data_IF_386245905800
#
_entry.id   IF_386245905800
#
_cell.length_a   1.000
_cell.length_b   1.000
_cell.length_c   1.000
_cell.angle_alpha   90.00
_cell.angle_beta   90.00
_cell.angle_gamma   90.00
#
_symmetry.space_group_name_H-M   'P 1'
#
loop_
_entity.id
_entity.type
_entity.pdbx_description
1 polymer ?
#
# COMPACT_ATOMS: atom_id res chain seq x y z
N UNK A 1 23.64 -13.56 -11.13
CA UNK A 1 23.27 -12.13 -10.06
C UNK A 1 21.62 -11.98 -10.85
N UNK A 2 20.75 -11.76 -9.75
CA UNK A 2 19.67 -10.91 -10.00
C UNK A 2 19.73 -9.80 -10.88
N UNK A 3 19.81 -9.48 -12.26
CA UNK A 3 19.34 -8.33 -12.45
C UNK A 3 17.88 -8.03 -11.79
N UNK A 4 18.35 -6.64 -10.96
CA UNK A 4 17.35 -5.77 -9.92
C UNK A 4 16.97 -4.61 -11.15
N UNK A 5 16.97 -4.96 -12.49
CA UNK A 5 17.14 -4.20 -13.32
C UNK A 5 15.74 -4.07 -14.25
N UNK A 6 14.59 -4.99 -13.94
CA UNK A 6 13.24 -4.99 -14.39
C UNK A 6 12.65 -3.64 -13.50
N UNK A 7 12.69 -2.50 -14.02
CA UNK A 7 12.77 -1.34 -13.10
C UNK A 7 10.94 -1.67 -12.57
N UNK A 8 10.81 -1.88 -11.56
CA UNK A 8 9.21 -2.42 -10.58
C UNK A 8 8.35 -1.51 -11.10
N UNK A 9 8.73 -0.19 -12.06
CA UNK A 9 7.86 1.01 -12.38
C UNK A 9 7.66 0.16 -13.57
N UNK A 10 8.24 -0.54 -14.17
CA UNK A 10 7.93 -1.03 -15.25
C UNK A 10 7.08 -1.86 -15.00
N UNK A 11 6.93 -2.77 -14.43
CA UNK A 11 5.54 -3.31 -14.06
C UNK A 11 4.27 -2.87 -13.65
N UNK A 12 4.23 -1.27 -13.73
CA UNK A 12 3.09 -0.94 -13.45
C UNK A 12 2.25 -0.29 -14.24
N UNK A 13 1.01 -0.13 -14.20
CA UNK A 13 -0.02 0.29 -15.52
C UNK A 13 -0.62 1.16 -14.89
N UNK A 14 -1.46 2.52 -15.62
CA UNK A 14 -2.06 3.31 -15.39
C UNK A 14 -3.06 2.31 -14.53
N UNK A 15 -3.70 3.26 -13.22
CA UNK A 15 -4.62 2.50 -12.73
C UNK A 15 -4.60 1.51 -12.13
N UNK A 16 -3.05 1.00 -11.47
CA UNK A 16 -2.70 -0.20 -10.33
C UNK A 16 -2.96 0.48 -9.60
N UNK A 17 -3.25 -0.35 -8.05
CA UNK A 17 -3.71 -0.16 -6.53
C UNK A 17 -2.24 -0.35 -5.94
N UNK A 18 -1.53 0.12 -5.19
CA UNK A 18 -0.67 -0.45 -4.65
C UNK A 18 -0.93 -0.48 -3.20
N UNK A 19 -0.99 -1.78 -2.50
CA UNK A 19 -1.15 -1.89 -1.45
C UNK A 19 0.03 -2.12 -0.66
N UNK A 20 0.10 -1.31 0.32
CA UNK A 20 1.42 -0.67 1.05
C UNK A 20 0.89 -1.29 2.66
N UNK A 21 1.70 -2.11 3.18
CA UNK A 21 2.06 -2.11 4.85
C UNK A 21 2.19 -1.09 5.24
N UNK A 22 1.46 -0.23 6.44
CA UNK A 22 1.85 0.67 7.55
C UNK A 22 2.99 1.40 7.78
N UNK A 23 4.37 0.42 7.55
CA UNK A 23 5.99 1.05 7.53
C UNK A 23 6.15 1.37 7.03
N UNK A 24 5.47 1.57 5.48
CA UNK A 24 5.90 2.01 4.30
C UNK A 24 5.22 3.69 4.28
N UNK A 25 4.60 3.59 5.27
CA UNK A 25 3.92 5.25 5.07
C UNK A 25 4.70 6.14 4.68
N UNK A 26 6.09 6.66 4.97
CA UNK A 26 6.90 7.49 4.80
C UNK A 26 7.27 7.72 2.46
N UNK A 27 6.52 6.46 2.33
CA UNK A 27 6.95 6.62 0.65
C UNK A 27 5.49 6.59 -0.02
N UNK A 28 4.49 6.58 0.73
CA UNK A 28 3.23 7.21 0.02
C UNK A 28 3.16 8.77 -0.50
N UNK A 29 3.83 9.43 -0.37
CA UNK A 29 3.84 10.75 -0.61
C UNK A 29 4.77 10.73 -2.13
N UNK A 30 5.70 10.21 -1.82
CA UNK A 30 6.36 9.71 -3.75
C UNK A 30 5.81 9.17 -4.15
N UNK A 31 5.02 8.14 -4.04
CA UNK A 31 4.29 7.10 -4.73
C UNK A 31 3.11 7.90 -5.46
N UNK A 32 2.47 8.69 -4.76
CA UNK A 32 1.38 9.89 -5.26
C UNK A 32 1.90 10.68 -6.41
N UNK A 33 3.52 11.11 -5.55
CA UNK A 33 3.77 12.44 -6.92
C UNK A 33 4.20 11.50 -8.55
N UNK A 34 4.50 10.13 -8.52
CA UNK A 34 4.16 9.12 -9.63
C UNK A 34 3.07 8.90 -10.38
N UNK A 35 1.62 9.63 -9.62
CA UNK A 35 0.82 9.14 -9.95
C UNK A 35 0.28 8.02 -9.97
N UNK A 36 0.67 7.44 -9.13
CA UNK A 36 0.23 5.70 -8.47
C UNK A 36 -0.84 5.52 -7.91
N UNK A 37 -1.56 5.06 -7.55
CA UNK A 37 -2.79 4.83 -6.44
C UNK A 37 -1.95 3.86 -5.49
N UNK A 38 -1.95 4.60 -4.24
CA UNK A 38 -1.98 4.05 -2.93
C UNK A 38 -2.69 3.41 -2.09
N UNK A 39 -3.14 2.78 -1.74
CA UNK A 39 -4.08 2.42 -0.34
C UNK A 39 -3.08 1.48 0.99
N UNK A 40 -3.29 1.79 2.18
CA UNK A 40 -2.72 1.50 3.04
C UNK A 40 -4.05 1.37 4.22
N UNK A 41 -3.16 0.15 5.22
CA UNK A 41 -4.37 0.01 5.97
C UNK A 41 -4.36 1.56 6.96
N UNK A 42 -5.59 1.80 7.58
CA UNK A 42 -6.23 3.01 7.89
C UNK A 42 -5.76 2.91 9.98
N UNK A 43 -5.39 4.33 9.89
CA UNK A 43 -4.66 4.63 11.23
C UNK A 43 -5.90 5.22 12.32
N UNK A 44 -5.81 5.07 13.53
CA UNK A 44 -6.79 5.18 14.29
C UNK A 44 -6.69 6.70 14.85
N UNK A 45 -5.23 7.12 14.74
CA UNK A 45 -4.97 8.40 15.50
C UNK A 45 -5.00 8.94 16.79
N UNK A 46 -6.15 9.98 17.18
CA UNK A 46 -6.36 10.06 18.29
C UNK A 46 -7.67 9.56 18.28
N UNK A 47 -8.10 8.78 18.03
CA UNK A 47 -9.65 8.06 17.92
C UNK A 47 -9.57 6.55 18.36
N UNK A 48 -10.38 6.53 18.87
CA UNK A 48 -10.50 4.89 19.57
C UNK A 48 -11.05 4.03 18.66
N UNK A 49 -11.72 4.19 17.59
CA UNK A 49 -12.20 3.06 16.50
C UNK A 49 -12.42 4.04 15.19
N UNK A 50 -12.85 3.29 14.72
CA UNK A 50 -12.69 4.16 12.61
C UNK A 50 -14.16 3.77 12.46
N UNK A 51 -14.49 4.90 11.87
CA UNK A 51 -16.15 4.99 11.35
C UNK A 51 -16.04 3.57 10.59
N UNK A 52 -17.47 2.81 10.11
CA UNK A 52 -18.08 1.52 9.73
C UNK A 52 -17.02 1.51 8.46
N UNK A 53 -17.28 2.68 7.38
CA UNK A 53 -16.78 2.35 6.20
C UNK A 53 -15.13 2.53 6.27
N UNK A 54 -14.80 3.71 6.72
CA UNK A 54 -12.84 3.09 6.75
C UNK A 54 -12.41 2.52 7.07
N UNK A 55 -13.48 1.66 8.20
CA UNK A 55 -13.06 0.31 9.08
C UNK A 55 -13.07 -0.89 7.99
N UNK A 56 -14.07 -0.68 6.95
CA UNK A 56 -14.35 -1.59 5.87
C UNK A 56 -13.43 -1.79 5.12
N UNK A 57 -12.82 -0.43 4.72
CA UNK A 57 -11.63 -0.13 3.52
C UNK A 57 -10.58 -0.85 4.17
N UNK A 58 -10.47 -0.37 5.08
CA UNK A 58 -9.28 -1.09 6.47
C UNK A 58 -9.02 -2.33 6.42
N UNK A 59 -9.85 -3.09 6.82
CA UNK A 59 -10.05 -4.71 6.95
C UNK A 59 -9.99 -5.45 5.20
N UNK A 60 -9.96 -4.51 4.05
CA UNK A 60 -10.22 -5.00 2.74
C UNK A 60 -8.82 -5.18 2.81
N UNK A 61 -7.72 -3.98 2.91
CA UNK A 61 -6.34 -3.53 2.26
C UNK A 61 -5.63 -4.57 3.07
N UNK A 62 -5.73 -5.02 4.71
CA UNK A 62 -5.83 -6.17 5.23
C UNK A 62 -5.28 -7.02 4.91
N UNK A 63 -6.76 -7.77 4.33
CA UNK A 63 -6.87 -8.64 3.59
C UNK A 63 -6.07 -9.39 2.78
N UNK A 64 -5.77 -8.28 1.78
CA UNK A 64 -5.59 -8.14 0.26
C UNK A 64 -4.01 -7.90 0.23
N UNK A 65 -3.42 -7.96 1.75
CA UNK A 65 -1.74 -7.75 1.74
C UNK A 65 -1.07 -8.85 1.56
N UNK A 66 -0.28 -9.05 0.29
CA UNK A 66 0.56 -10.16 0.31
C UNK A 66 1.78 -10.24 1.32
N UNK A 67 1.73 -11.74 2.05
CA UNK A 67 2.69 -11.57 3.29
C UNK A 67 4.20 -12.38 1.94
N UNK A 68 5.10 -11.46 2.34
CA UNK A 68 6.43 -11.94 1.56
C UNK A 68 6.91 -12.58 2.82
N UNK A 69 7.07 -14.01 2.42
CA UNK A 69 8.22 -14.67 3.59
C UNK A 69 9.61 -14.54 2.74
N UNK A 70 10.24 -14.19 3.57
CA UNK A 70 11.87 -14.16 3.14
C UNK A 70 12.27 -15.49 3.82
N UNK A 71 12.53 -16.74 2.30
CA UNK A 71 13.00 -17.64 2.84
C UNK A 71 14.74 -17.94 3.02
#
# INVERSE_FOLDING_TARGET
MLNNEQDVLSWLHDNDVLVLDRWFRDTVNTLNRLDLQVVMPGFLHDKKQLPADEANRTRFVTKNRWVIESG
#
